data_IF_346800749136
#
_entry.id   IF_346800749136
#
_cell.length_a   1.000
_cell.length_b   1.000
_cell.length_c   1.000
_cell.angle_alpha   90.00
_cell.angle_beta   90.00
_cell.angle_gamma   90.00
#
_symmetry.space_group_name_H-M   'P 1'
#
loop_
_entity.id
_entity.type
_entity.pdbx_description
1 polymer ?
#
# COMPACT_ATOMS: atom_id res chain seq x y z
N UNK A 1 -50.90 -37.26 51.47
CA UNK A 1 -52.04 -37.23 52.60
C UNK A 1 -51.75 -36.28 53.50
N UNK A 2 -53.01 -35.75 54.46
CA UNK A 2 -52.93 -34.16 54.81
C UNK A 2 -52.36 -33.20 54.26
N UNK A 3 -52.42 -32.12 54.44
CA UNK A 3 -53.86 -31.65 54.76
C UNK A 3 -53.19 -29.44 54.89
N UNK A 4 -54.01 -28.75 54.07
CA UNK A 4 -54.84 -27.24 54.99
C UNK A 4 -53.65 -26.10 55.38
N UNK A 5 -53.93 -24.99 55.38
CA UNK A 5 -55.01 -24.39 54.88
C UNK A 5 -54.30 -22.86 54.08
N UNK A 6 -54.91 -22.29 53.32
CA UNK A 6 -55.63 -20.42 53.35
C UNK A 6 -55.68 -19.40 54.05
N UNK A 7 -55.45 -18.45 53.91
CA UNK A 7 -56.33 -17.92 53.75
C UNK A 7 -55.66 -16.26 52.71
N UNK A 8 -56.87 -15.77 52.01
CA UNK A 8 -56.65 -14.13 51.17
C UNK A 8 -57.84 -13.56 51.67
N UNK A 9 -57.54 -12.27 50.67
CA UNK A 9 -57.15 -10.94 49.94
C UNK A 9 -56.90 -9.87 50.52
N UNK A 10 -57.10 -8.97 49.51
CA UNK A 10 -57.38 -6.95 49.25
C UNK A 10 -56.50 -6.65 50.37
N UNK A 11 -56.37 -5.04 49.95
CA UNK A 11 -57.22 -4.02 49.41
C UNK A 11 -55.51 -3.12 49.09
N UNK A 12 -55.71 -1.55 48.52
CA UNK A 12 -56.12 -0.99 47.40
C UNK A 12 -55.20 0.32 47.02
N UNK A 13 -56.05 0.72 45.65
CA UNK A 13 -55.63 1.85 44.81
C UNK A 13 -56.62 2.63 45.55
N UNK A 14 -56.43 4.64 45.37
CA UNK A 14 -55.81 4.76 43.94
C UNK A 14 -55.24 6.82 44.13
N UNK A 15 -55.34 7.70 43.50
CA UNK A 15 -54.20 8.40 42.88
C UNK A 15 -53.47 10.20 42.84
N UNK A 16 -53.32 10.32 42.30
CA UNK A 16 -53.36 11.83 41.31
C UNK A 16 -52.89 12.88 42.31
N UNK A 17 -51.74 13.89 41.60
CA UNK A 17 -52.16 15.62 41.72
C UNK A 17 -51.18 15.89 40.46
N UNK A 18 -51.99 16.44 39.63
CA UNK A 18 -51.38 17.48 38.34
C UNK A 18 -50.06 18.58 39.05
N UNK A 19 -48.53 18.81 38.02
CA UNK A 19 -48.75 19.71 37.58
C UNK A 19 -47.80 20.42 36.35
N UNK A 20 -48.07 21.00 35.22
CA UNK A 20 -47.00 21.89 34.28
C UNK A 20 -47.31 23.18 34.63
N UNK A 21 -45.74 24.50 34.70
CA UNK A 21 -45.83 24.57 32.99
C UNK A 21 -44.38 25.02 32.60
N UNK A 22 -44.26 25.99 31.80
CA UNK A 22 -43.03 25.94 31.35
C UNK A 22 -41.79 26.92 32.03
N UNK A 23 -40.91 26.88 31.19
CA UNK A 23 -40.05 27.95 30.89
C UNK A 23 -39.20 28.29 29.72
N UNK A 24 -39.09 29.40 29.01
CA UNK A 24 -38.12 29.16 27.61
C UNK A 24 -37.23 29.66 28.03
N UNK A 25 -36.08 28.96 27.92
CA UNK A 25 -34.77 29.68 27.73
C UNK A 25 -33.70 29.56 26.36
N UNK A 26 -33.38 30.67 26.25
CA UNK A 26 -33.04 30.49 24.74
C UNK A 26 -31.56 30.73 25.55
N UNK A 27 -30.78 29.81 25.38
CA UNK A 27 -29.05 29.86 25.03
C UNK A 27 -28.93 30.05 23.47
N UNK A 28 -28.43 31.03 22.95
CA UNK A 28 -27.43 31.04 21.63
C UNK A 28 -26.07 30.65 22.02
N UNK A 29 -25.74 30.32 20.78
CA UNK A 29 -24.25 30.10 20.55
C UNK A 29 -23.10 29.07 20.99
N UNK A 30 -23.30 28.16 20.86
CA UNK A 30 -21.87 27.36 20.34
C UNK A 30 -21.61 26.27 19.20
N UNK A 31 -21.51 26.87 17.93
CA UNK A 31 -20.91 26.71 16.75
C UNK A 31 -19.59 25.79 16.67
N UNK A 32 -19.81 24.32 16.74
CA UNK A 32 -18.67 23.57 17.17
C UNK A 32 -18.09 22.89 16.53
N UNK A 33 -17.03 24.59 15.19
CA UNK A 33 -16.52 23.46 14.33
C UNK A 33 -15.12 23.11 14.06
N UNK A 34 -14.88 23.17 15.47
CA UNK A 34 -13.77 22.64 15.68
C UNK A 34 -13.57 21.13 15.55
N UNK A 35 -14.54 20.28 14.97
CA UNK A 35 -14.67 18.67 15.16
C UNK A 35 -14.11 18.35 13.93
N UNK A 36 -13.58 19.01 13.16
CA UNK A 36 -13.22 18.20 11.52
C UNK A 36 -11.94 18.54 11.34
N UNK A 37 -10.77 19.13 11.77
CA UNK A 37 -9.29 19.47 11.76
C UNK A 37 -8.80 18.48 12.28
N UNK A 38 -8.64 18.06 13.13
CA UNK A 38 -8.39 16.96 14.61
C UNK A 38 -8.10 15.41 13.42
N UNK A 39 -9.48 14.98 12.95
CA UNK A 39 -9.81 13.69 12.11
C UNK A 39 -9.14 13.66 11.33
N UNK A 40 -8.07 14.87 10.94
CA UNK A 40 -7.92 14.88 9.79
C UNK A 40 -6.01 14.88 10.03
N UNK A 41 -5.42 15.97 10.67
CA UNK A 41 -4.15 15.56 11.29
C UNK A 41 -3.62 14.91 11.74
N UNK A 42 -4.42 13.88 12.63
CA UNK A 42 -3.92 12.55 13.21
C UNK A 42 -3.82 11.05 12.20
N UNK A 43 -4.46 11.07 11.23
CA UNK A 43 -4.31 10.13 9.58
C UNK A 43 -3.01 10.27 9.41
N UNK A 44 -2.26 11.72 9.15
CA UNK A 44 -1.63 11.71 8.09
C UNK A 44 -0.22 11.74 9.07
N UNK A 45 -0.17 12.01 10.40
CA UNK A 45 1.03 12.21 11.36
C UNK A 45 1.10 10.60 12.02
N UNK A 46 0.18 9.56 12.32
CA UNK A 46 0.55 7.97 12.52
C UNK A 46 0.31 7.62 11.27
N UNK A 47 0.10 7.40 10.40
CA UNK A 47 0.38 6.39 9.02
C UNK A 47 1.10 6.48 8.85
N UNK A 48 2.62 6.89 8.92
CA UNK A 48 3.60 6.42 8.07
C UNK A 48 4.39 5.11 8.53
N UNK A 49 4.45 5.24 9.80
CA UNK A 49 4.97 4.22 10.69
C UNK A 49 4.68 2.79 9.44
N UNK A 50 3.00 2.38 10.04
CA UNK A 50 2.51 1.49 9.57
C UNK A 50 2.80 1.51 7.61
N UNK A 51 2.74 2.86 7.07
CA UNK A 51 3.15 2.11 5.84
C UNK A 51 4.51 2.03 5.49
N UNK A 52 5.34 2.67 6.15
CA UNK A 52 6.83 1.87 6.20
C UNK A 52 7.19 0.25 6.20
N UNK A 53 6.56 0.21 7.43
CA UNK A 53 6.42 -1.57 8.05
C UNK A 53 6.24 -2.10 6.48
N UNK A 54 5.07 -2.08 6.37
CA UNK A 54 4.20 -2.65 5.20
C UNK A 54 4.02 -2.61 4.15
N UNK A 55 5.63 -1.19 3.91
CA UNK A 55 6.43 -1.86 2.67
C UNK A 55 7.49 -2.50 2.32
N UNK A 56 8.14 -2.77 3.98
CA UNK A 56 9.17 -2.95 3.81
C UNK A 56 9.82 -4.50 2.86
N UNK A 57 8.57 -5.55 2.59
CA UNK A 57 9.17 -6.62 2.00
C UNK A 57 9.02 -6.48 0.52
N UNK A 58 8.28 -5.15 -0.35
CA UNK A 58 8.32 -4.97 -1.31
C UNK A 58 9.80 -4.17 -1.64
N UNK A 59 10.54 -3.41 -0.85
CA UNK A 59 11.47 -2.68 -0.80
C UNK A 59 12.74 -3.79 -0.86
N UNK A 60 12.94 -4.58 0.00
CA UNK A 60 13.60 -5.69 0.10
C UNK A 60 13.23 -6.68 -1.62
N UNK A 61 12.43 -6.66 -1.82
CA UNK A 61 12.09 -7.17 -2.95
C UNK A 61 12.67 -6.60 -4.34
N UNK A 62 12.94 -4.86 -4.15
CA UNK A 62 13.30 -4.46 -5.27
C UNK A 62 14.75 -4.57 -4.89
N UNK A 63 15.56 -4.24 -3.86
CA UNK A 63 16.65 -4.21 -3.97
C UNK A 63 17.44 -5.35 -3.99
N UNK A 64 17.00 -7.05 -3.83
CA UNK A 64 17.26 -7.78 -4.26
C UNK A 64 17.19 -8.21 -5.47
N UNK A 65 16.46 -7.76 -6.39
CA UNK A 65 16.06 -7.83 -7.95
C UNK A 65 17.28 -6.98 -8.35
N UNK A 66 17.60 -5.70 -8.06
CA UNK A 66 18.68 -5.15 -8.35
C UNK A 66 19.90 -5.35 -7.88
N UNK A 67 20.19 -6.52 -7.49
CA UNK A 67 21.75 -6.37 -6.87
C UNK A 67 21.57 -7.96 -7.65
N UNK A 68 20.73 -8.80 -7.94
CA UNK A 68 20.69 -10.38 -8.63
C UNK A 68 20.86 -10.03 -10.33
N UNK A 69 20.53 -8.24 -10.78
CA UNK A 69 20.93 -7.80 -11.56
C UNK A 69 22.06 -7.35 -11.65
N UNK A 70 22.59 -7.02 -10.90
CA UNK A 70 24.20 -6.09 -10.75
C UNK A 70 25.23 -7.13 -11.30
N UNK A 71 24.97 -8.43 -10.01
CA UNK A 71 26.04 -9.16 -9.73
C UNK A 71 25.86 -10.22 -10.65
N UNK A 72 25.12 -10.19 -11.78
CA UNK A 72 24.85 -10.93 -13.00
C UNK A 72 24.45 -12.35 -12.00
N UNK A 73 23.73 -12.71 -11.34
CA UNK A 73 22.74 -13.63 -11.39
C UNK A 73 21.76 -14.21 -12.15
N UNK A 74 21.66 -15.95 -11.98
CA UNK A 74 20.68 -16.41 -13.01
C UNK A 74 20.22 -16.24 -14.61
N UNK A 75 21.36 -15.68 -15.47
CA UNK A 75 21.69 -15.36 -16.22
C UNK A 75 20.66 -15.99 -17.47
N UNK A 76 20.83 -17.08 -16.98
CA UNK A 76 19.66 -18.00 -18.14
C UNK A 76 18.27 -18.18 -18.22
N UNK A 77 17.89 -17.24 -16.71
CA UNK A 77 16.57 -16.26 -17.14
C UNK A 77 16.58 -14.95 -17.52
N UNK A 78 17.58 -14.41 -18.15
CA UNK A 78 17.60 -12.92 -18.77
C UNK A 78 17.39 -12.62 -19.90
N UNK A 79 16.03 -13.41 -20.45
CA UNK A 79 15.41 -13.68 -21.84
C UNK A 79 14.69 -12.52 -21.72
N UNK A 80 13.96 -11.51 -22.54
CA UNK A 80 13.25 -10.51 -22.71
C UNK A 80 12.05 -11.14 -22.17
N UNK A 81 10.75 -10.11 -21.52
CA UNK A 81 9.23 -11.01 -21.09
C UNK A 81 8.82 -11.00 -22.38
N UNK A 82 8.95 -10.06 -23.59
CA UNK A 82 8.20 -9.60 -24.71
C UNK A 82 8.35 -10.92 -26.17
N UNK A 83 9.70 -11.73 -25.14
CA UNK A 83 10.33 -12.70 -26.45
C UNK A 83 11.47 -11.99 -27.63
N UNK A 84 11.18 -10.52 -27.59
CA UNK A 84 11.50 -9.81 -28.81
C UNK A 84 10.80 -9.24 -30.06
N UNK A 85 9.29 -9.98 -29.12
CA UNK A 85 8.08 -9.44 -30.02
C UNK A 85 8.11 -7.93 -30.96
N UNK A 86 7.54 -7.78 -31.51
CA UNK A 86 7.61 -6.31 -31.40
C UNK A 86 5.80 -6.11 -32.03
N UNK A 87 5.58 -4.53 -31.42
CA UNK A 87 4.35 -4.23 -31.83
C UNK A 87 4.47 -2.63 -32.90
N UNK A 88 3.73 -2.79 -34.01
CA UNK A 88 3.73 -1.97 -35.15
C UNK A 88 5.34 -1.11 -34.93
N UNK A 89 6.30 -2.20 -35.29
CA UNK A 89 7.88 -1.95 -35.70
C UNK A 89 8.73 -1.81 -34.75
N UNK A 90 8.32 -1.83 -33.28
CA UNK A 90 9.02 -1.21 -32.34
C UNK A 90 8.95 -2.49 -31.32
N UNK A 91 9.97 -2.65 -30.16
CA UNK A 91 9.71 -3.44 -29.19
C UNK A 91 8.53 -3.48 -28.46
N UNK A 92 7.76 -4.51 -28.38
CA UNK A 92 6.77 -4.70 -26.78
C UNK A 92 6.98 -3.52 -25.21
N UNK A 93 8.36 -4.44 -24.51
CA UNK A 93 8.53 -3.83 -23.66
C UNK A 93 10.15 -3.76 -23.56
N UNK A 94 10.54 -4.33 -24.52
CA UNK A 94 12.63 -4.48 -24.30
C UNK A 94 12.92 -4.94 -23.69
N UNK A 95 14.26 -5.28 -24.13
CA UNK A 95 15.18 -6.37 -23.70
C UNK A 95 15.85 -6.25 -22.20
N UNK A 96 15.20 -5.07 -21.05
CA UNK A 96 15.70 -4.94 -19.91
C UNK A 96 14.24 -5.64 -18.79
N UNK A 97 13.35 -5.68 -19.65
CA UNK A 97 12.39 -6.64 -18.83
C UNK A 97 12.22 -7.83 -19.55
N UNK A 98 12.85 -9.01 -18.35
CA UNK A 98 13.39 -9.70 -18.51
C UNK A 98 12.43 -10.92 -17.44
N UNK A 99 12.70 -12.35 -17.94
CA UNK A 99 12.08 -13.13 -17.05
C UNK A 99 12.73 -13.63 -16.29
N UNK A 100 14.03 -13.24 -15.87
CA UNK A 100 14.74 -12.94 -14.40
C UNK A 100 14.27 -12.12 -13.39
N UNK A 101 13.96 -10.53 -13.66
CA UNK A 101 13.82 -9.85 -12.96
C UNK A 101 12.00 -9.72 -12.62
N UNK A 102 11.24 -10.41 -13.38
CA UNK A 102 9.90 -10.66 -12.55
C UNK A 102 10.08 -12.22 -12.17
N UNK A 103 10.99 -12.88 -12.25
CA UNK A 103 10.52 -14.07 -11.06
C UNK A 103 11.28 -13.77 -10.16
N UNK A 104 12.25 -13.13 -9.96
CA UNK A 104 13.40 -12.62 -8.68
C UNK A 104 12.29 -11.63 -7.90
N UNK A 105 11.90 -10.26 -8.49
CA UNK A 105 10.24 -9.76 -7.46
C UNK A 105 9.58 -10.43 -7.18
N UNK A 106 9.09 -11.35 -7.50
CA UNK A 106 8.01 -12.47 -6.68
C UNK A 106 8.52 -13.16 -6.45
N UNK A 107 9.49 -13.90 -6.46
CA UNK A 107 10.31 -14.52 -4.95
C UNK A 107 10.58 -13.84 -3.77
N UNK A 108 11.40 -12.75 -3.88
CA UNK A 108 12.24 -12.34 -3.15
C UNK A 108 11.18 -11.57 -2.29
N UNK A 109 10.23 -10.60 -2.89
CA UNK A 109 9.01 -9.90 -2.14
C UNK A 109 8.05 -11.16 -1.28
N UNK A 110 7.60 -12.37 -1.98
CA UNK A 110 7.14 -13.21 -1.14
C UNK A 110 7.41 -13.56 -0.26
N UNK A 111 9.26 -14.37 -0.73
CA UNK A 111 10.07 -14.88 0.90
C UNK A 111 9.97 -13.56 1.85
N UNK A 112 10.42 -12.00 1.34
CA UNK A 112 10.37 -11.18 2.79
C UNK A 112 9.20 -10.76 3.33
N UNK A 113 8.00 -11.11 2.65
CA UNK A 113 6.35 -11.20 3.25
C UNK A 113 6.22 -12.36 4.40
N UNK A 114 7.04 -13.49 3.72
CA UNK A 114 6.85 -14.61 4.21
C UNK A 114 7.77 -14.52 5.92
N UNK A 115 8.92 -13.57 5.52
CA UNK A 115 9.68 -13.25 7.10
C UNK A 115 8.94 -12.40 7.59
N UNK A 116 8.40 -11.35 7.60
CA UNK A 116 7.25 -10.37 8.19
C UNK A 116 6.88 -11.20 8.70
N UNK A 117 5.55 -11.65 8.33
CA UNK A 117 4.40 -12.48 9.16
C UNK A 117 5.52 -13.46 10.10
N UNK A 118 6.45 -14.16 10.19
CA UNK A 118 6.91 -14.74 10.80
C UNK A 118 7.81 -14.16 12.10
N UNK A 119 8.39 -12.60 11.83
CA UNK A 119 8.63 -11.87 12.91
C UNK A 119 7.21 -10.87 13.27
N UNK A 120 6.56 -10.84 13.25
CA UNK A 120 4.82 -11.11 13.75
C UNK A 120 4.89 -11.90 14.77
N UNK A 121 4.85 -13.28 13.84
CA UNK A 121 4.31 -14.34 14.98
C UNK A 121 5.25 -14.35 16.36
N UNK A 122 6.53 -14.33 16.09
CA UNK A 122 7.60 -14.01 17.61
C UNK A 122 7.43 -12.63 17.99
N UNK A 123 6.59 -11.78 18.04
CA UNK A 123 6.64 -10.43 18.33
C UNK A 123 5.09 -9.60 17.49
N UNK A 124 4.41 -10.15 18.23
CA UNK A 124 2.64 -10.08 18.24
C UNK A 124 2.68 -7.94 18.11
N UNK A 125 3.64 -7.81 18.95
CA UNK A 125 3.27 -5.98 18.79
C UNK A 125 3.96 -5.56 17.28
N UNK A 126 5.09 -6.32 16.56
CA UNK A 126 4.74 -5.66 15.20
C UNK A 126 3.73 -5.95 14.17
N UNK A 127 2.58 -6.43 14.68
CA UNK A 127 1.19 -6.55 13.59
C UNK A 127 0.41 -5.18 13.91
N UNK A 128 0.64 -4.42 15.08
CA UNK A 128 0.13 -3.50 15.39
C UNK A 128 1.04 -2.31 14.45
N UNK A 129 2.21 -2.41 13.88
CA UNK A 129 2.19 -1.52 12.55
C UNK A 129 2.10 -2.31 11.22
N UNK A 130 1.28 -2.93 10.81
CA UNK A 130 0.96 -3.83 9.72
C UNK A 130 -0.37 -3.28 9.31
N UNK A 131 -1.03 -2.53 7.91
CA UNK A 131 -1.82 -2.92 7.24
C UNK A 131 -2.22 -3.47 7.18
N UNK A 132 -1.96 -4.56 6.60
CA UNK A 132 -2.39 -6.51 6.28
C UNK A 132 -1.98 -7.02 7.38
N UNK A 133 -3.37 -7.38 7.76
CA UNK A 133 -3.45 -8.60 8.88
C UNK A 133 -3.11 -10.28 8.30
N UNK A 134 -2.14 -10.46 8.71
CA UNK A 134 -1.81 -11.96 8.60
C UNK A 134 -2.60 -13.13 8.93
N UNK A 135 -3.67 -12.65 9.48
CA UNK A 135 -4.45 -13.82 9.89
C UNK A 135 -5.58 -13.41 8.74
N UNK A 136 -5.71 -12.73 8.44
CA UNK A 136 -6.67 -12.45 7.41
C UNK A 136 -6.63 -12.93 5.61
N UNK A 137 -5.27 -12.30 5.78
CA UNK A 137 -4.92 -12.59 4.46
C UNK A 137 -3.37 -13.41 4.06
N UNK A 138 -3.60 -14.67 3.84
CA UNK A 138 -2.22 -15.37 3.66
C UNK A 138 -1.09 -15.13 3.34
N UNK A 139 -0.06 -14.91 3.86
CA UNK A 139 1.16 -14.07 3.51
C UNK A 139 2.01 -14.55 2.19
N UNK A 140 1.71 -15.64 1.69
CA UNK A 140 2.30 -15.99 0.47
C UNK A 140 1.56 -15.67 -0.83
N UNK A 141 0.52 -15.49 -0.40
CA UNK A 141 -0.81 -14.42 -1.20
C UNK A 141 -0.64 -13.15 -1.33
N UNK A 142 0.00 -12.85 0.07
CA UNK A 142 0.13 -10.99 0.01
C UNK A 142 1.34 -10.64 -0.65
N UNK A 143 2.38 -11.84 -0.58
CA UNK A 143 3.43 -11.59 -1.67
C UNK A 143 3.71 -11.56 -2.98
N UNK A 144 2.89 -12.43 -3.22
CA UNK A 144 2.08 -12.45 -4.81
C UNK A 144 1.28 -11.23 -5.11
N UNK A 145 0.54 -10.78 -4.12
CA UNK A 145 -0.42 -9.74 -4.50
C UNK A 145 1.03 -8.34 -4.95
N UNK A 146 1.22 -8.22 -4.07
CA UNK A 146 2.55 -7.16 -3.90
C UNK A 146 3.57 -7.30 -5.03
N UNK A 147 3.92 -8.70 -5.64
CA UNK A 147 4.93 -9.09 -6.69
C UNK A 147 3.87 -8.31 -7.63
N UNK A 148 2.62 -8.55 -8.00
CA UNK A 148 1.99 -8.23 -9.18
C UNK A 148 1.61 -6.48 -9.51
N UNK A 149 0.76 -5.98 -8.18
CA UNK A 149 0.96 -4.65 -8.53
C UNK A 149 2.23 -4.16 -9.01
N UNK A 150 3.78 -4.19 -7.85
CA UNK A 150 4.74 -3.66 -8.75
C UNK A 150 5.52 -4.24 -10.05
N UNK A 151 5.41 -5.29 -9.96
CA UNK A 151 5.54 -6.29 -11.29
C UNK A 151 4.80 -5.86 -12.53
N UNK A 152 3.58 -6.04 -12.27
CA UNK A 152 2.56 -5.14 -14.02
C UNK A 152 2.88 -3.91 -14.60
N UNK A 153 2.44 -2.64 -13.16
CA UNK A 153 2.30 -1.53 -13.36
C UNK A 153 3.50 -1.01 -14.21
N UNK A 154 4.83 -1.30 -13.67
CA UNK A 154 6.06 -1.09 -14.72
C UNK A 154 6.11 -1.12 -15.99
N UNK A 155 5.18 -2.37 -16.36
CA UNK A 155 4.97 -2.92 -18.58
C UNK A 155 4.27 -1.72 -18.73
N UNK A 156 3.25 -0.87 -18.50
CA UNK A 156 2.86 0.24 -19.16
C UNK A 156 3.99 1.39 -19.32
N UNK A 157 4.48 1.79 -18.60
CA UNK A 157 5.57 2.83 -18.77
C UNK A 157 6.83 1.83 -19.80
N UNK A 158 6.93 0.86 -19.67
CA UNK A 158 8.14 0.38 -20.75
C UNK A 158 7.58 0.40 -22.34
N UNK A 159 6.30 0.06 -22.24
CA UNK A 159 5.37 0.17 -23.40
C UNK A 159 5.63 1.47 -24.04
N UNK A 160 5.01 2.48 -23.41
CA UNK A 160 4.99 3.95 -23.62
C UNK A 160 6.05 4.42 -24.00
N UNK A 161 7.39 4.20 -23.04
CA UNK A 161 8.48 4.41 -23.55
C UNK A 161 9.44 3.81 -25.27
N UNK A 162 8.88 3.04 -25.76
CA UNK A 162 8.74 1.89 -26.86
C UNK A 162 8.03 3.04 -28.19
N UNK A 163 7.13 3.19 -27.38
CA UNK A 163 5.84 3.71 -28.60
C UNK A 163 6.84 5.21 -29.08
N UNK A 164 7.28 6.25 -28.40
CA UNK A 164 8.30 7.29 -27.99
C UNK A 164 10.05 6.92 -28.67
N UNK A 165 10.06 6.06 -28.80
CA UNK A 165 11.53 5.34 -29.76
C UNK A 165 12.65 5.69 -28.04
N UNK A 166 12.27 5.97 -27.12
CA UNK A 166 13.36 5.85 -25.91
C UNK A 166 13.55 4.69 -25.89
N UNK A 167 14.98 4.38 -25.90
CA UNK A 167 15.86 3.25 -25.75
C UNK A 167 15.43 2.56 -24.40
N UNK A 168 15.72 1.17 -23.92
CA UNK A 168 15.63 0.58 -22.97
C UNK A 168 16.79 1.41 -22.25
N UNK A 169 17.30 1.71 -20.92
CA UNK A 169 18.27 2.24 -19.89
C UNK A 169 18.55 3.56 -20.52
N UNK A 170 17.09 4.29 -21.40
CA UNK A 170 17.48 5.91 -21.30
C UNK A 170 16.22 6.60 -21.14
N UNK A 171 16.59 8.01 -20.44
CA UNK A 171 15.01 8.61 -20.32
C UNK A 171 15.03 9.26 -21.23
N UNK A 172 13.90 10.35 -21.64
CA UNK A 172 13.06 10.92 -22.66
C UNK A 172 14.14 12.38 -22.62
N UNK A 173 14.54 12.95 -23.48
CA UNK A 173 14.98 14.14 -23.71
C UNK A 173 14.09 15.44 -23.86
N UNK A 174 14.19 16.76 -23.86
CA UNK A 174 13.09 17.90 -23.92
C UNK A 174 12.38 18.05 -22.48
N UNK A 175 11.39 18.54 -22.81
CA UNK A 175 10.05 18.77 -22.09
C UNK A 175 9.12 18.03 -21.41
N UNK A 176 8.96 16.73 -22.06
CA UNK A 176 8.68 15.33 -21.53
C UNK A 176 9.33 14.71 -20.18
N UNK A 177 10.68 15.08 -20.13
CA UNK A 177 11.77 14.35 -19.22
C UNK A 177 11.05 13.83 -17.76
N UNK A 178 10.65 15.63 -17.31
CA UNK A 178 10.55 15.62 -15.57
C UNK A 178 9.23 14.72 -15.69
N UNK A 179 8.13 14.50 -16.77
CA UNK A 179 7.10 13.57 -16.65
C UNK A 179 7.46 12.10 -16.60
N UNK A 180 8.08 11.95 -17.32
CA UNK A 180 8.71 10.52 -17.39
C UNK A 180 9.43 10.31 -16.23
N UNK A 181 10.47 10.87 -15.48
CA UNK A 181 11.11 10.87 -14.12
C UNK A 181 10.13 10.73 -13.11
N UNK A 182 9.13 10.86 -12.94
CA UNK A 182 7.86 10.94 -12.09
C UNK A 182 7.09 9.80 -12.28
N UNK A 183 6.95 9.52 -13.53
CA UNK A 183 6.19 8.05 -13.57
C UNK A 183 6.74 7.10 -13.69
N UNK A 184 8.23 6.63 -13.80
CA UNK A 184 9.35 6.05 -13.56
C UNK A 184 9.63 5.61 -12.10
N UNK A 185 9.33 6.50 -11.09
CA UNK A 185 9.03 5.86 -9.52
C UNK A 185 7.62 6.03 -9.02
N UNK A 186 6.48 6.68 -9.69
CA UNK A 186 5.21 6.09 -9.27
C UNK A 186 4.59 5.08 -9.82
N UNK A 187 5.18 4.62 -11.21
CA UNK A 187 4.89 3.57 -11.46
C UNK A 187 4.35 2.24 -10.11
N UNK A 188 5.61 1.46 -10.24
CA UNK A 188 5.53 0.61 -9.22
C UNK A 188 4.87 0.65 -7.62
N UNK A 189 4.62 1.73 -6.97
CA UNK A 189 4.03 2.56 -6.01
C UNK A 189 2.57 2.48 -6.05
N UNK A 190 2.19 2.93 -7.42
CA UNK A 190 0.70 2.49 -8.21
C UNK A 190 0.09 1.77 -8.12
N UNK A 191 1.04 0.61 -8.72
CA UNK A 191 0.61 -1.01 -8.84
C UNK A 191 0.08 -1.49 -7.38
N UNK A 192 1.19 -0.71 -6.88
CA UNK A 192 1.15 -1.83 -5.36
C UNK A 192 -0.30 -1.10 -4.62
N UNK A 193 -0.33 0.65 -4.58
CA UNK A 193 -1.33 0.91 -4.18
C UNK A 193 -2.65 0.48 -4.57
N UNK A 194 -2.81 0.06 -5.71
CA UNK A 194 -4.09 -0.19 -6.24
C UNK A 194 -4.43 -1.67 -6.25
N UNK A 195 -3.32 -2.54 -6.07
CA UNK A 195 -3.74 -4.22 -5.78
C UNK A 195 -4.11 -4.23 -4.15
N UNK A 196 -3.76 -3.56 -3.34
CA UNK A 196 -3.92 -3.12 -1.77
C UNK A 196 -5.38 -2.58 -1.92
N UNK A 197 -5.87 -2.24 -2.47
CA UNK A 197 -7.44 -1.57 -2.52
C UNK A 197 -7.95 -3.24 -2.98
N UNK A 198 -7.81 -3.96 -4.09
CA UNK A 198 -8.73 -4.68 -4.59
C UNK A 198 -8.62 -6.03 -4.18
N UNK A 199 -7.36 -6.06 -3.38
CA UNK A 199 -7.07 -7.57 -2.85
C UNK A 199 -6.65 -7.71 -1.31
N UNK A 200 -6.28 -6.37 -0.49
CA UNK A 200 -5.89 -6.55 0.83
C UNK A 200 -6.70 -5.41 1.94
N UNK A 201 -8.32 -5.18 1.45
CA UNK A 201 -9.52 -4.28 1.97
C UNK A 201 -8.61 -3.10 2.38
N UNK A 202 -7.58 -2.28 1.72
CA UNK A 202 -7.35 -0.96 1.86
C UNK A 202 -8.58 -0.07 1.36
N UNK A 203 -8.48 1.10 1.98
CA UNK A 203 -9.10 2.31 1.78
C UNK A 203 -8.17 3.08 0.76
N UNK A 204 -8.88 4.06 -0.23
CA UNK A 204 -8.63 4.95 -1.44
C UNK A 204 -7.20 5.74 -0.07
N UNK A 205 -8.01 6.60 0.31
CA UNK A 205 -6.64 7.27 1.37
C UNK A 205 -5.39 6.13 1.90
N UNK A 206 -5.41 5.33 2.24
CA UNK A 206 -4.27 3.94 2.74
C UNK A 206 -3.35 4.44 1.25
N UNK A 207 -4.30 3.69 0.22
CA UNK A 207 -3.48 3.40 -0.98
C UNK A 207 -2.96 4.43 -1.79
N UNK A 208 -3.28 5.76 -1.43
CA UNK A 208 -3.07 7.53 -1.72
C UNK A 208 -1.68 7.56 -1.36
N UNK A 209 -1.76 7.46 -0.24
CA UNK A 209 -0.60 7.53 1.45
C UNK A 209 0.65 7.04 0.98
N UNK A 210 0.40 5.36 -0.03
CA UNK A 210 1.40 4.83 0.07
C UNK A 210 1.89 5.10 -1.54
N UNK A 211 1.34 5.58 -2.37
CA UNK A 211 1.57 6.44 -3.32
C UNK A 211 2.48 7.42 -3.65
N UNK A 212 1.81 8.26 -2.71
CA UNK A 212 2.82 9.42 -2.46
C UNK A 212 4.20 8.84 -1.49
N UNK A 213 4.61 8.60 -0.49
CA UNK A 213 5.04 7.65 0.54
C UNK A 213 6.19 6.68 -0.49
N UNK A 214 5.45 5.82 -1.30
CA UNK A 214 6.40 5.16 -2.12
C UNK A 214 7.72 6.11 -3.26
N UNK A 215 6.73 6.91 -3.52
CA UNK A 215 7.22 7.84 -4.80
C UNK A 215 8.29 8.59 -3.78
N UNK A 216 8.09 8.94 -3.28
CA UNK A 216 9.12 10.31 -2.07
C UNK A 216 10.06 8.97 -1.81
N UNK A 217 10.14 7.97 -1.22
CA UNK A 217 11.33 7.52 -0.79
C UNK A 217 12.10 7.00 -2.36
N UNK A 218 11.08 6.39 -3.17
CA UNK A 218 12.55 6.23 -4.57
C UNK A 218 13.15 7.16 -4.19
N UNK A 219 12.61 8.32 -4.73
CA UNK A 219 13.42 9.36 -5.01
C UNK A 219 14.16 9.88 -3.84
N UNK A 220 13.98 9.60 -2.93
CA UNK A 220 15.01 9.84 -1.66
C UNK A 220 15.96 8.83 -2.06
N UNK A 221 16.04 7.65 -2.01
CA UNK A 221 16.94 6.65 -2.44
C UNK A 221 18.11 6.90 -4.20
N UNK A 222 16.98 7.28 -4.75
CA UNK A 222 17.40 7.58 -6.18
C UNK A 222 18.70 8.62 -5.77
N UNK A 223 18.35 9.79 -4.86
CA UNK A 223 19.06 10.75 -5.00
C UNK A 223 19.99 10.76 -4.11
N UNK A 224 20.35 9.60 -2.86
CA UNK A 224 21.14 9.20 -1.51
C UNK A 224 22.27 8.40 -2.98
N UNK A 225 22.00 8.02 -3.53
CA UNK A 225 22.48 6.45 -4.41
C UNK A 225 23.49 7.44 -5.35
N UNK A 226 23.10 8.56 -5.88
CA UNK A 226 23.47 9.65 -6.90
C UNK A 226 24.68 10.07 -5.91
N UNK A 227 24.25 10.78 -4.52
CA UNK A 227 25.32 11.56 -4.08
C UNK A 227 26.68 10.60 -3.81
N UNK A 228 26.31 9.53 -3.51
CA UNK A 228 27.16 8.29 -2.80
C UNK A 228 28.05 8.11 -4.13
N UNK A 229 27.54 8.28 -5.40
CA UNK A 229 28.67 8.25 -6.67
C UNK A 229 28.40 7.08 -7.41
N UNK A 230 27.54 6.09 -6.63
CA UNK A 230 26.92 4.81 -7.31
C UNK A 230 25.70 5.25 -8.01
N UNK A 231 25.54 5.64 -8.61
CA UNK A 231 24.71 6.47 -10.08
C UNK A 231 25.15 7.44 -10.31
N UNK A 232 25.63 6.92 -11.47
CA UNK A 232 26.48 8.19 -12.36
C UNK A 232 25.30 9.00 -13.15
N UNK A 233 24.22 9.32 -12.80
CA UNK A 233 23.16 10.17 -13.91
C UNK A 233 21.75 10.61 -12.80
N UNK A 234 21.87 11.98 -12.20
CA UNK A 234 20.88 12.44 -11.25
C UNK A 234 19.55 12.09 -12.03
N UNK A 235 18.48 11.97 -11.15
CA UNK A 235 16.80 12.22 -11.54
C UNK A 235 16.71 13.55 -12.12
#
# INVERSE_FOLDING_TARGET
MRLSRRISPERRHPPNSRRRPHSIGRRLGNGSSAGRTSSLETWNSTMIWPLLYTLTPVMLGGILHMAVVQFRCLQTLARPLDGGRLWRGKPIFGAHKTWRGLLVIYAATTAAVMVQAGLEGWFPSLADWNLVDYRQHSPWQVGLIWASGYALAELPNSFLKRRLQIAPGQNPSGPTRTAFLVLDQADSAFGCGLVAVCFLDWTWPQAISLILLGTALHLLLNFSLHQIGLRTRPV
#
